data_IF_064401721275
#
_entry.id   IF_064401721275
#
_cell.length_a   1.000
_cell.length_b   1.000
_cell.length_c   1.000
_cell.angle_alpha   90.00
_cell.angle_beta   90.00
_cell.angle_gamma   90.00
#
_symmetry.space_group_name_H-M   'P 1'
#
loop_
_entity.id
_entity.type
_entity.pdbx_description
1 polymer ?
#
# COMPACT_ATOMS: atom_id res chain seq x y z
N UNK A 1 -18.69 -11.14 -3.06
CA UNK A 1 -16.73 -10.97 -2.48
C UNK A 1 -16.79 -9.62 -2.63
N UNK A 2 -15.80 -9.16 -1.77
CA UNK A 2 -15.86 -7.39 -1.93
C UNK A 2 -16.06 -6.66 -3.15
N UNK A 3 -15.64 -7.30 -4.07
CA UNK A 3 -16.07 -6.89 -5.72
C UNK A 3 -17.13 -6.74 -5.92
N UNK A 4 -18.42 -7.68 -5.44
CA UNK A 4 -19.33 -7.97 -5.74
C UNK A 4 -20.65 -6.50 -5.00
N UNK A 5 -19.78 -5.65 -3.94
CA UNK A 5 -20.65 -4.57 -3.05
C UNK A 5 -19.85 -2.87 -4.05
N UNK A 6 -20.38 -2.07 -3.65
CA UNK A 6 -20.33 -0.80 -3.64
C UNK A 6 -19.07 -0.34 -3.62
N UNK A 7 -18.17 -0.92 -3.01
CA UNK A 7 -16.57 -0.65 -3.15
C UNK A 7 -15.51 -0.41 -3.78
N UNK A 8 -15.21 0.43 -3.72
CA UNK A 8 -13.70 0.53 -4.46
C UNK A 8 -12.41 0.66 -4.24
N UNK A 9 -11.56 -0.12 -4.70
CA UNK A 9 -10.15 0.11 -4.09
C UNK A 9 -9.45 1.21 -5.38
N UNK A 10 -8.76 2.34 -5.02
CA UNK A 10 -8.15 2.97 -5.79
C UNK A 10 -6.46 3.00 -5.82
N UNK A 11 -5.56 2.80 -6.52
CA UNK A 11 -4.28 3.51 -6.22
C UNK A 11 -3.65 4.52 -7.18
N UNK A 12 -2.94 5.41 -7.44
CA UNK A 12 -2.50 6.41 -8.43
C UNK A 12 -1.59 7.01 -7.96
N UNK A 13 -0.47 7.97 -8.73
CA UNK A 13 0.60 8.35 -8.54
C UNK A 13 1.30 8.56 -9.99
N UNK A 14 2.64 9.21 -10.19
CA UNK A 14 3.26 9.09 -11.26
C UNK A 14 3.00 9.37 -12.53
N UNK A 15 2.00 9.84 -12.38
CA UNK A 15 1.13 10.41 -13.69
C UNK A 15 0.06 10.00 -13.98
N UNK A 16 -0.11 8.91 -13.27
CA UNK A 16 -1.53 8.30 -13.45
C UNK A 16 -2.19 8.04 -12.01
N UNK A 17 -3.50 8.77 -12.64
CA UNK A 17 -4.27 8.87 -11.32
C UNK A 17 -5.59 7.03 -11.09
N UNK A 18 -5.62 6.81 -12.10
CA UNK A 18 -6.39 5.71 -12.34
C UNK A 18 -4.99 4.54 -12.63
N UNK A 19 -4.80 4.17 -11.73
CA UNK A 19 -4.34 2.18 -11.98
C UNK A 19 -5.64 1.09 -11.76
N UNK A 20 -5.22 -0.05 -12.96
CA UNK A 20 -6.29 -1.00 -13.27
C UNK A 20 -6.40 -1.71 -11.90
N UNK A 21 -6.69 -1.73 -10.79
CA UNK A 21 -6.28 -2.52 -9.42
C UNK A 21 -7.60 -3.12 -9.06
N UNK A 22 -7.79 -4.29 -8.87
CA UNK A 22 -8.74 -5.25 -8.19
C UNK A 22 -8.92 -5.08 -6.43
N UNK A 23 -9.97 -5.13 -5.96
CA UNK A 23 -10.73 -4.85 -4.29
C UNK A 23 -9.99 -6.49 -3.91
N UNK A 24 -9.89 -7.49 -4.85
CA UNK A 24 -10.11 -9.01 -4.47
C UNK A 24 -8.24 -9.40 -3.93
N UNK A 25 -7.21 -9.42 -5.20
CA UNK A 25 -6.35 -9.46 -5.49
C UNK A 25 -5.23 -8.32 -4.53
N UNK A 26 -5.44 -7.14 -5.54
CA UNK A 26 -4.21 -5.91 -5.63
C UNK A 26 -4.34 -5.47 -3.58
N UNK A 27 -5.50 -5.23 -3.10
CA UNK A 27 -5.70 -4.99 -2.22
C UNK A 27 -5.20 -5.55 -1.33
N UNK A 28 -5.07 -7.53 -1.27
CA UNK A 28 -4.78 -7.98 0.05
C UNK A 28 -3.55 -7.96 -0.29
N UNK A 29 -3.01 -8.21 -1.68
CA UNK A 29 -1.43 -7.83 -1.96
C UNK A 29 -0.76 -6.73 -1.37
N UNK A 30 -1.87 -5.56 -1.21
CA UNK A 30 -1.05 -4.43 -0.64
C UNK A 30 -1.06 -4.48 0.78
N UNK A 31 -2.04 -4.90 1.28
CA UNK A 31 -2.24 -4.76 3.05
C UNK A 31 -1.20 -5.80 3.86
N UNK A 32 -0.57 -7.24 2.76
CA UNK A 32 -0.13 -7.70 3.41
C UNK A 32 1.59 -7.19 3.21
N UNK A 33 1.93 -6.05 2.73
CA UNK A 33 3.20 -5.90 2.60
C UNK A 33 3.19 -4.31 3.22
N UNK A 34 2.24 -3.35 4.08
CA UNK A 34 2.62 -2.35 4.57
C UNK A 34 3.02 -2.60 6.31
N UNK A 35 2.78 -3.62 6.86
CA UNK A 35 3.67 -3.93 8.08
C UNK A 35 4.99 -3.41 8.07
N UNK A 36 5.72 -4.48 7.13
CA UNK A 36 7.29 -4.61 6.50
C UNK A 36 7.63 -2.78 6.39
N UNK A 37 6.86 -2.72 5.01
CA UNK A 37 7.19 -1.49 4.95
C UNK A 37 7.23 -0.10 6.05
N UNK A 38 6.52 -0.51 6.96
CA UNK A 38 6.02 0.25 7.90
C UNK A 38 7.67 0.00 9.11
N UNK A 39 7.87 -0.82 9.28
CA UNK A 39 9.19 -1.56 9.97
C UNK A 39 10.49 -1.02 9.28
N UNK A 40 10.11 -0.88 7.76
CA UNK A 40 11.37 -0.54 7.03
C UNK A 40 11.39 0.96 7.07
N UNK A 41 10.95 2.22 7.19
CA UNK A 41 10.53 3.11 7.65
C UNK A 41 10.95 3.67 8.73
N UNK A 42 10.59 3.14 10.12
CA UNK A 42 10.57 2.88 11.15
C UNK A 42 12.94 3.24 11.63
N UNK A 43 12.68 1.86 10.59
CA UNK A 43 14.61 1.40 10.73
C UNK A 43 15.39 2.14 9.73
N UNK A 44 14.40 2.87 9.18
CA UNK A 44 15.54 3.99 8.21
C UNK A 44 16.08 2.67 7.36
N UNK A 45 15.63 1.38 6.64
CA UNK A 45 15.70 0.89 5.51
C UNK A 45 15.10 1.24 4.41
N UNK A 46 15.29 0.49 2.98
CA UNK A 46 14.95 0.19 1.99
C UNK A 46 13.75 0.15 2.04
N UNK A 47 12.56 -0.20 2.10
CA UNK A 47 11.23 -0.48 1.73
C UNK A 47 10.60 -0.70 0.52
N UNK A 48 9.52 -1.97 0.07
CA UNK A 48 9.50 -1.74 -1.03
C UNK A 48 7.73 -2.49 -1.54
N UNK A 49 7.04 -1.91 -1.99
CA UNK A 49 5.84 -2.48 -2.56
C UNK A 49 6.16 -3.02 -3.40
N UNK A 50 5.95 -4.87 -4.13
CA UNK A 50 5.38 -5.30 -5.13
C UNK A 50 3.94 -4.93 -5.12
N UNK A 51 3.72 -4.41 -6.83
CA UNK A 51 2.03 -4.70 -7.48
C UNK A 51 2.37 -5.54 -8.54
N UNK A 52 2.08 -6.88 -8.25
CA UNK A 52 1.70 -7.83 -9.64
C UNK A 52 0.48 -7.92 -10.04
N UNK A 53 -0.59 -7.44 -9.94
CA UNK A 53 -1.63 -7.33 -10.79
C UNK A 53 -1.55 -7.40 -12.06
N UNK A 54 -2.36 -7.90 -12.79
CA UNK A 54 -2.42 -7.75 -14.80
C UNK A 54 -2.89 -6.09 -14.86
N UNK A 55 -1.58 -5.39 -15.86
CA UNK A 55 -1.93 -4.30 -16.35
C UNK A 55 -1.30 -3.06 -15.17
N UNK A 56 -0.93 -3.66 -14.04
CA UNK A 56 -0.23 -2.76 -12.87
C UNK A 56 1.06 -3.23 -13.05
N UNK A 57 1.52 -4.72 -12.67
CA UNK A 57 3.03 -4.57 -12.37
C UNK A 57 4.09 -3.38 -12.25
N UNK A 58 4.06 -3.07 -10.82
CA UNK A 58 5.22 -2.13 -10.53
C UNK A 58 5.45 -2.14 -9.73
N UNK A 59 6.73 -1.90 -9.28
CA UNK A 59 7.66 -2.02 -7.84
C UNK A 59 7.63 -0.55 -7.50
N UNK A 60 7.44 -0.20 -5.93
CA UNK A 60 7.44 1.03 -5.60
C UNK A 60 8.41 0.81 -4.20
N UNK A 61 9.48 1.93 -4.71
CA UNK A 61 10.85 1.37 -3.65
C UNK A 61 11.03 2.74 -3.27
N UNK A 62 11.18 2.52 -1.34
CA UNK A 62 10.85 3.57 -0.35
C UNK A 62 12.23 4.05 0.32
N UNK A 63 12.93 5.29 -0.35
CA UNK A 63 13.95 5.27 0.48
C UNK A 63 13.95 6.38 1.65
N UNK A 64 14.30 6.57 2.68
CA UNK A 64 14.01 7.20 3.60
C UNK A 64 15.27 8.40 3.62
N UNK A 65 15.43 9.92 3.31
CA UNK A 65 16.51 10.86 3.56
C UNK A 65 16.03 11.41 4.58
N UNK A 66 16.65 11.58 6.02
CA UNK A 66 16.39 12.61 7.15
C UNK A 66 14.49 12.59 7.21
N UNK A 67 13.87 13.75 6.95
CA UNK A 67 12.40 13.58 7.18
C UNK A 67 11.97 13.30 5.85
N UNK A 68 12.30 13.04 5.02
CA UNK A 68 11.56 12.84 3.44
C UNK A 68 11.91 11.54 3.09
N UNK A 69 11.11 10.87 2.61
CA UNK A 69 11.01 9.70 1.93
C UNK A 69 10.77 9.68 0.31
N UNK A 70 11.77 9.25 -0.69
CA UNK A 70 11.74 9.37 -1.73
C UNK A 70 11.42 7.89 -2.44
N UNK A 71 10.05 8.14 -3.15
CA UNK A 71 9.54 7.00 -3.68
C UNK A 71 9.92 6.98 -5.50
N UNK A 72 10.70 5.87 -5.82
CA UNK A 72 10.63 5.54 -6.69
C UNK A 72 9.56 4.38 -7.29
N UNK A 73 8.90 4.75 -8.50
CA UNK A 73 8.06 4.01 -9.21
C UNK A 73 9.12 2.99 -10.37
N UNK A 74 8.86 1.74 -10.35
CA UNK A 74 9.43 1.00 -11.63
C UNK A 74 8.22 0.33 -11.90
N UNK A 75 7.70 0.30 -13.47
CA UNK A 75 6.78 -0.45 -14.04
C UNK A 75 7.69 -1.62 -14.98
N UNK A 76 7.16 -2.74 -15.19
CA UNK A 76 7.39 -3.72 -15.79
C UNK A 76 6.51 -4.14 -17.36
N UNK A 77 5.54 -2.97 -17.49
CA UNK A 77 4.51 -2.83 -18.54
C UNK A 77 5.40 -1.67 -19.41
N UNK A 78 4.48 -1.82 -20.30
CA UNK A 78 4.53 -0.45 -21.59
C UNK A 78 4.03 0.81 -20.77
N UNK A 79 3.63 1.11 -19.97
CA UNK A 79 3.18 2.28 -19.31
C UNK A 79 4.77 2.13 -18.42
N UNK A 80 5.29 4.19 -18.52
CA UNK A 80 6.23 4.39 -17.63
C UNK A 80 5.65 5.51 -16.86
N UNK A 81 6.36 5.46 -15.63
CA UNK A 81 6.25 6.62 -14.43
C UNK A 81 6.42 7.67 -15.20
N UNK A 82 5.91 9.32 -14.65
CA UNK A 82 6.03 10.49 -15.66
C UNK A 82 5.30 11.36 -14.05
N UNK A 83 6.49 11.98 -13.06
CA UNK A 83 7.67 11.60 -13.11
C UNK A 83 8.04 10.40 -12.36
N UNK A 84 9.15 9.82 -12.16
CA UNK A 84 9.65 8.28 -11.85
C UNK A 84 9.53 8.11 -10.57
N UNK A 85 9.56 9.76 -9.90
CA UNK A 85 10.03 9.79 -8.45
C UNK A 85 9.43 10.78 -7.95
N UNK A 86 8.66 10.12 -6.61
CA UNK A 86 7.61 11.28 -5.91
C UNK A 86 8.52 11.60 -4.73
N UNK A 87 8.57 12.58 -3.83
CA UNK A 87 9.05 12.61 -2.26
C UNK A 87 7.46 13.00 -1.48
N UNK A 88 7.52 12.71 0.14
CA UNK A 88 6.58 13.25 0.95
C UNK A 88 7.52 13.00 2.11
N UNK A 89 7.05 13.89 3.38
CA UNK A 89 7.59 13.75 4.67
C UNK A 89 7.20 12.34 5.60
N UNK A 90 8.47 11.62 5.62
CA UNK A 90 8.36 10.20 6.46
C UNK A 90 7.20 10.33 7.46
N UNK A 91 7.20 11.01 8.47
CA UNK A 91 6.03 11.01 9.36
C UNK A 91 4.53 10.94 9.01
N UNK A 92 4.34 11.42 7.98
CA UNK A 92 3.06 11.72 7.25
C UNK A 92 2.82 10.47 6.42
N UNK A 93 3.88 9.60 5.82
CA UNK A 93 3.91 8.53 5.67
C UNK A 93 3.75 7.10 6.17
N UNK A 94 4.62 7.30 7.29
CA UNK A 94 4.16 6.33 8.24
C UNK A 94 2.59 6.18 9.17
N UNK A 95 2.05 7.99 9.19
CA UNK A 95 0.62 8.02 9.62
C UNK A 95 -0.45 7.43 8.31
N UNK A 96 0.02 7.93 7.06
CA UNK A 96 -0.85 7.00 6.17
C UNK A 96 -0.96 5.56 6.37
N UNK A 97 0.06 5.26 6.31
CA UNK A 97 -0.08 3.53 6.46
C UNK A 97 -0.32 2.97 7.63
N UNK A 98 0.05 3.45 8.80
CA UNK A 98 -0.58 3.25 10.43
C UNK A 98 -1.78 3.25 10.18
N UNK A 99 -3.03 4.13 9.55
CA UNK A 99 -4.19 5.01 9.51
C UNK A 99 -5.22 3.43 8.70
N UNK A 100 -4.10 3.13 7.63
CA UNK A 100 -5.28 2.16 6.57
C UNK A 100 -5.20 1.16 7.51
N UNK A 101 -3.70 0.76 8.06
CA UNK A 101 -4.12 -0.65 8.82
C UNK A 101 -4.98 -0.84 9.70
N UNK A 102 -5.18 0.30 10.69
CA UNK A 102 -6.11 0.20 11.32
C UNK A 102 -7.41 0.19 10.74
N UNK A 103 -7.73 0.95 9.51
CA UNK A 103 -9.00 1.32 9.37
C UNK A 103 -9.53 -0.28 8.61
N UNK A 104 -8.58 -0.91 8.21
CA UNK A 104 -8.58 -2.30 7.18
C UNK A 104 -8.78 -3.35 8.96
N UNK A 105 -7.99 -3.09 9.55
CA UNK A 105 -8.50 -4.24 10.72
C UNK A 105 -10.01 -4.11 11.71
N UNK A 106 -10.66 -2.53 11.60
CA UNK A 106 -11.55 -2.46 12.63
C UNK A 106 -12.69 -2.70 11.43
N UNK A 107 -12.77 -2.62 10.03
CA UNK A 107 -13.44 -2.97 8.96
C UNK A 107 -13.73 -4.61 9.61
N UNK A 108 -12.69 -5.68 9.36
CA UNK A 108 -12.99 -6.76 9.79
C UNK A 108 -13.60 -7.26 10.69
N UNK A 109 -13.47 -6.14 11.99
CA UNK A 109 -14.05 -6.53 13.16
C UNK A 109 -15.81 -6.24 13.06
N UNK A 110 -15.65 -5.10 12.29
CA UNK A 110 -16.94 -4.68 12.36
C UNK A 110 -18.21 -5.49 11.31
N UNK A 111 -17.36 -6.06 10.25
CA UNK A 111 -17.78 -7.28 9.62
C UNK A 111 -18.02 -8.47 10.25
N UNK A 112 -18.16 -8.42 11.12
CA UNK A 112 -18.10 -10.06 11.70
C UNK A 112 -17.00 -10.55 11.21
N UNK A 113 -15.81 -10.87 10.44
CA UNK A 113 -15.25 -11.63 10.22
C UNK A 113 -13.80 -11.99 10.72
N UNK A 114 -14.00 -13.62 10.88
CA UNK A 114 -13.15 -14.52 11.59
C UNK A 114 -11.62 -14.00 11.64
N UNK A 115 -11.49 -13.41 10.46
CA UNK A 115 -10.23 -13.34 10.65
C UNK A 115 -9.74 -11.76 11.37
N UNK A 116 -11.04 -11.14 12.05
CA UNK A 116 -10.28 -9.80 12.52
C UNK A 116 -9.56 -9.92 13.54
N UNK A 117 -9.35 -11.68 14.30
CA UNK A 117 -9.04 -11.95 15.53
C UNK A 117 -7.72 -12.77 15.32
N UNK A 118 -7.22 -13.26 13.88
CA UNK A 118 -6.31 -13.97 13.59
C UNK A 118 -5.32 -12.49 13.29
N UNK A 119 -3.61 -13.24 14.09
CA UNK A 119 -2.41 -12.27 13.46
C UNK A 119 -2.35 -12.30 12.10
N UNK A 120 -1.95 -11.00 11.86
CA UNK A 120 -1.49 -9.73 12.49
C UNK A 120 -2.77 -8.93 12.85
N UNK A 121 -3.93 -8.99 12.03
CA UNK A 121 -5.31 -7.95 12.20
C UNK A 121 -5.26 -7.17 13.28
N UNK A 122 -5.45 -8.20 15.02
CA UNK A 122 -5.78 -7.88 16.13
C UNK A 122 -4.59 -6.71 16.33
N UNK A 123 -3.25 -6.63 16.16
CA UNK A 123 -2.27 -5.69 16.34
C UNK A 123 -2.14 -4.57 15.89
N UNK A 124 -2.70 -4.59 14.58
CA UNK A 124 -3.05 -3.13 13.80
C UNK A 124 -3.99 -2.40 14.11
N UNK A 125 -4.84 -2.51 15.40
CA UNK A 125 -5.82 -1.70 16.26
C UNK A 125 -5.04 -1.35 17.42
#
# INVERSE_FOLDING_TARGET
MLAETDCVFALGGFGSDDWPVDIAYDLSTLVEQLPDLLDDLHAYRVGEIDLYGQGVERTLSFHSSGSEVKITCTSRTSWAPDPAVESIDRDQLQAMIARLLFAFSTSLKVAGSPLADVTPFPSWR
#
